data_IF_242851703013
#
_entry.id   IF_242851703013
#
_cell.length_a   1.000
_cell.length_b   1.000
_cell.length_c   1.000
_cell.angle_alpha   90.00
_cell.angle_beta   90.00
_cell.angle_gamma   90.00
#
_symmetry.space_group_name_H-M   'P 1'
#
loop_
_entity.id
_entity.type
_entity.pdbx_description
1 polymer ?
#
# COMPACT_ATOMS: atom_id res chain seq x y z
N UNK A 1 -17.83 -7.03 -7.95
CA UNK A 1 -16.43 -6.34 -7.57
C UNK A 1 -16.51 -5.01 -6.87
N UNK A 2 -17.55 -4.37 -6.22
CA UNK A 2 -17.70 -2.98 -5.25
C UNK A 2 -17.85 -3.67 -4.19
N UNK A 3 -18.82 -4.68 -4.10
CA UNK A 3 -18.89 -5.10 -2.36
C UNK A 3 -17.90 -5.45 -1.92
N UNK A 4 -16.53 -5.65 -2.15
CA UNK A 4 -15.56 -6.22 -1.37
C UNK A 4 -14.42 -4.93 -0.89
N UNK A 5 -14.32 -3.78 -1.50
CA UNK A 5 -14.03 -2.79 -1.18
C UNK A 5 -14.67 -1.89 -0.22
N UNK A 6 -16.13 -1.94 -0.09
CA UNK A 6 -16.86 -1.76 0.54
C UNK A 6 -16.30 -2.15 2.32
N UNK A 7 -16.69 -3.79 2.23
CA UNK A 7 -16.49 -4.54 3.56
C UNK A 7 -15.17 -4.29 3.41
N UNK A 8 -14.09 -4.26 3.00
CA UNK A 8 -12.90 -3.90 3.65
C UNK A 8 -13.09 -3.04 4.32
N UNK A 9 -13.61 -1.37 3.91
CA UNK A 9 -13.74 -0.62 4.62
C UNK A 9 -14.16 -0.85 5.85
N UNK A 10 -15.74 -1.03 6.03
CA UNK A 10 -16.57 -1.93 7.21
C UNK A 10 -15.60 -2.18 7.97
N UNK A 11 -14.94 -3.62 7.56
CA UNK A 11 -13.74 -4.69 8.64
C UNK A 11 -13.18 -3.59 9.19
N UNK A 12 -12.39 -2.51 8.83
CA UNK A 12 -11.34 -1.60 9.26
C UNK A 12 -12.12 -1.31 10.13
N UNK A 13 -13.66 -0.11 10.34
CA UNK A 13 -13.93 0.20 11.41
C UNK A 13 -14.12 -0.65 12.51
N UNK A 14 -14.82 -2.03 11.91
CA UNK A 14 -14.96 -2.82 13.10
C UNK A 14 -13.53 -3.79 13.92
N UNK A 15 -12.36 -3.14 13.52
CA UNK A 15 -11.12 -4.03 14.12
C UNK A 15 -10.65 -5.14 13.75
N UNK A 16 -11.65 -5.85 12.45
CA UNK A 16 -11.70 -6.70 11.80
C UNK A 16 -10.54 -6.78 10.78
N UNK A 17 -9.15 -6.68 10.73
CA UNK A 17 -8.14 -6.26 10.08
C UNK A 17 -7.57 -7.31 9.35
N UNK A 18 -7.53 -8.47 9.95
CA UNK A 18 -7.39 -9.80 9.03
C UNK A 18 -8.63 -10.08 8.12
N UNK A 19 -9.86 -9.62 8.43
CA UNK A 19 -10.74 -10.54 6.92
C UNK A 19 -10.54 -9.54 5.88
N UNK A 20 -10.11 -8.02 6.54
CA UNK A 20 -10.32 -6.76 5.28
C UNK A 20 -8.38 -6.83 4.42
N UNK A 21 -7.63 -7.78 5.10
CA UNK A 21 -6.45 -7.86 4.12
C UNK A 21 -6.94 -9.42 3.61
N UNK A 22 -7.26 -10.09 3.68
CA UNK A 22 -7.58 -11.21 2.65
C UNK A 22 -8.77 -10.63 1.54
N UNK A 23 -9.80 -10.04 1.89
CA UNK A 23 -10.57 -9.52 0.74
C UNK A 23 -9.67 -8.72 0.18
N UNK A 24 -8.85 -7.78 0.23
CA UNK A 24 -8.12 -6.47 -0.73
C UNK A 24 -7.45 -7.63 -1.72
N UNK A 25 -6.51 -9.00 -0.87
CA UNK A 25 -5.79 -9.89 -1.39
C UNK A 25 -6.32 -10.16 -2.76
N UNK A 26 -7.98 -10.87 -2.45
CA UNK A 26 -8.36 -11.08 -3.52
C UNK A 26 -8.79 -10.18 -4.37
N UNK A 27 -8.97 -9.01 -3.99
CA UNK A 27 -9.04 -7.97 -5.43
C UNK A 27 -7.87 -7.60 -5.91
N UNK A 28 -6.87 -7.67 -5.61
CA UNK A 28 -5.64 -7.64 -5.68
C UNK A 28 -4.94 -8.45 -7.35
N UNK A 29 -5.52 -9.98 -6.83
CA UNK A 29 -5.47 -11.09 -7.35
C UNK A 29 -6.40 -10.93 -8.90
N UNK A 30 -7.55 -10.56 -8.68
CA UNK A 30 -8.23 -10.50 -9.96
C UNK A 30 -7.81 -8.86 -10.68
N UNK A 31 -7.77 -8.23 -9.77
CA UNK A 31 -7.42 -6.65 -10.50
C UNK A 31 -6.15 -6.13 -10.02
N UNK A 32 -4.65 -6.69 -10.72
CA UNK A 32 -3.38 -6.00 -10.07
C UNK A 32 -2.59 -5.18 -10.61
N UNK A 33 -3.78 -4.26 -10.84
CA UNK A 33 -3.18 -2.56 -10.94
C UNK A 33 -4.40 -2.01 -10.28
N UNK A 34 -4.93 -2.30 -9.49
CA UNK A 34 -5.86 -1.43 -9.03
C UNK A 34 -5.57 -0.84 -7.42
N UNK A 35 -5.02 0.28 -7.90
CA UNK A 35 -4.01 1.43 -7.01
C UNK A 35 -5.41 1.60 -5.53
N UNK A 36 -6.26 1.51 -5.99
CA UNK A 36 -6.63 1.96 -4.53
C UNK A 36 -7.50 0.59 -3.85
N UNK A 37 -7.26 -0.61 -4.07
CA UNK A 37 -7.09 -1.84 -3.25
C UNK A 37 -5.61 -1.83 -2.73
N UNK A 38 -4.65 -1.35 -3.52
CA UNK A 38 -3.43 -1.78 -3.34
C UNK A 38 -3.19 0.14 -1.92
N UNK A 39 -3.76 0.84 -1.75
CA UNK A 39 -3.65 2.04 -1.22
C UNK A 39 -4.48 1.23 0.48
N UNK A 40 -5.47 0.71 -0.07
CA UNK A 40 -6.63 0.32 1.43
C UNK A 40 -5.42 -0.97 2.02
N UNK A 41 -5.06 -1.41 1.19
CA UNK A 41 -4.25 -3.07 2.07
C UNK A 41 -2.69 -2.16 3.06
N UNK A 42 -2.07 -1.41 1.61
CA UNK A 42 -1.38 -0.31 2.86
C UNK A 42 -1.28 0.15 3.74
N UNK A 43 -2.80 0.50 3.68
CA UNK A 43 -3.32 1.71 5.23
C UNK A 43 -3.37 0.80 6.42
N UNK A 44 -4.07 -0.95 5.60
CA UNK A 44 -4.19 -1.57 7.17
C UNK A 44 -2.83 -2.03 7.67
N UNK A 45 -2.00 -2.16 6.64
CA UNK A 45 -0.74 -2.54 7.18
C UNK A 45 -0.08 -1.80 7.78
N UNK A 46 -0.32 0.06 7.54
CA UNK A 46 0.27 0.79 8.38
C UNK A 46 -0.42 0.54 9.57
N UNK A 47 -1.74 0.76 9.78
CA UNK A 47 -2.35 0.98 11.32
C UNK A 47 -1.91 -0.60 12.22
N UNK A 48 -1.75 -1.62 11.97
CA UNK A 48 -1.04 -2.59 12.63
C UNK A 48 0.14 -2.39 12.62
N UNK A 49 1.04 -1.72 12.37
CA UNK A 49 2.34 -1.85 12.69
C UNK A 49 3.42 -2.38 12.13
N UNK A 50 2.60 -3.07 10.74
CA UNK A 50 3.51 -3.97 9.44
C UNK A 50 3.89 -2.94 8.81
N UNK A 51 4.92 -2.00 8.78
CA UNK A 51 5.44 -0.81 8.32
C UNK A 51 6.01 -1.41 6.68
N UNK A 52 6.70 -2.52 6.93
CA UNK A 52 7.53 -2.82 6.05
C UNK A 52 6.85 -3.63 4.68
N UNK A 53 5.66 -4.12 5.16
CA UNK A 53 4.47 -4.95 4.28
C UNK A 53 4.17 -3.50 3.89
N UNK A 54 3.51 -2.61 4.59
CA UNK A 54 2.75 -1.64 4.28
C UNK A 54 3.72 -0.94 2.29
N UNK A 55 5.08 -0.43 2.87
CA UNK A 55 5.92 -0.33 2.01
C UNK A 55 6.45 -0.77 0.69
N UNK A 56 6.04 -2.28 0.54
CA UNK A 56 5.54 -3.00 0.01
C UNK A 56 4.53 -2.81 -1.43
N UNK A 57 3.53 -2.93 -0.67
CA UNK A 57 2.60 -2.70 -1.01
C UNK A 57 2.26 -1.29 -1.70
N UNK A 58 2.80 -0.53 -1.05
CA UNK A 58 3.52 0.68 -2.08
C UNK A 58 4.28 1.28 -2.70
N UNK A 59 5.20 0.66 -2.93
CA UNK A 59 6.13 -0.08 -4.05
C UNK A 59 5.23 -0.56 -5.41
N UNK A 60 4.30 -1.49 -5.27
CA UNK A 60 3.57 -1.97 -6.27
C UNK A 60 2.37 -1.07 -6.31
N UNK A 61 1.49 -0.37 -5.88
CA UNK A 61 1.06 0.80 -6.62
C UNK A 61 1.90 1.90 -7.43
N UNK A 62 3.01 2.58 -6.81
CA UNK A 62 3.70 3.11 -7.71
C UNK A 62 4.36 2.73 -8.80
N UNK A 63 4.84 1.36 -8.85
CA UNK A 63 4.87 0.60 -10.18
C UNK A 63 3.65 0.60 -11.19
N UNK A 64 2.44 0.58 -10.70
CA UNK A 64 1.41 0.86 -11.88
C UNK A 64 0.86 2.03 -12.28
N UNK A 65 1.40 3.20 -10.70
CA UNK A 65 1.07 4.51 -11.40
C UNK A 65 2.37 5.22 -10.52
N UNK A 66 2.96 6.12 -11.16
CA UNK A 66 4.48 6.26 -10.90
C UNK A 66 4.26 8.05 -10.38
N UNK A 67 2.70 8.54 -10.60
CA UNK A 67 2.43 9.79 -10.12
C UNK A 67 1.18 10.19 -9.65
N UNK A 68 0.92 8.83 -8.78
CA UNK A 68 0.22 8.40 -7.55
C UNK A 68 0.50 9.44 -5.98
N UNK A 69 0.34 10.48 -6.18
CA UNK A 69 0.29 11.32 -4.90
C UNK A 69 0.26 10.93 -3.80
N UNK A 70 -0.81 9.84 -3.03
CA UNK A 70 -1.03 9.74 -2.21
C UNK A 70 -0.05 8.23 -1.86
N UNK A 71 0.19 7.41 -2.85
CA UNK A 71 1.07 6.15 -2.28
C UNK A 71 2.57 7.14 -2.06
N UNK A 72 2.80 7.96 -3.25
CA UNK A 72 4.33 8.91 -2.57
C UNK A 72 4.27 9.20 -0.98
N UNK A 73 3.31 9.96 -1.14
CA UNK A 73 2.92 10.46 0.46
C UNK A 73 2.98 9.62 1.35
N UNK A 74 2.19 8.40 1.58
CA UNK A 74 2.23 7.17 2.51
C UNK A 74 3.30 6.75 2.27
N UNK A 75 4.31 6.39 1.27
CA UNK A 75 5.62 5.98 1.41
C UNK A 75 6.69 6.87 1.78
N UNK A 76 6.69 7.91 1.96
CA UNK A 76 7.32 8.83 2.32
C UNK A 76 7.20 9.04 3.77
N UNK A 77 5.91 8.87 4.36
CA UNK A 77 5.59 8.69 5.80
C UNK A 77 5.88 7.46 6.74
N UNK A 78 6.01 6.26 5.93
CA UNK A 78 6.45 5.51 6.48
C UNK A 78 8.18 5.50 6.51
N UNK A 79 8.44 6.09 5.50
CA UNK A 79 10.45 6.22 5.22
C UNK A 79 10.73 7.22 5.90
N UNK A 80 9.75 8.02 6.69
CA UNK A 80 10.24 9.09 7.57
C UNK A 80 10.66 8.77 8.65
N UNK A 81 10.38 7.18 9.09
CA UNK A 81 10.49 6.44 10.62
C UNK A 81 11.71 5.44 9.78
N UNK A 82 12.07 5.50 8.75
CA UNK A 82 13.35 4.59 8.26
C UNK A 82 14.45 5.65 7.34
N UNK A 83 14.45 6.47 7.73
CA UNK A 83 15.22 7.61 7.03
C UNK A 83 16.80 7.51 6.42
N UNK A 84 16.92 6.55 6.27
CA UNK A 84 18.62 6.24 5.73
C UNK A 84 18.33 5.23 4.03
N UNK A 85 17.14 4.47 4.01
CA UNK A 85 17.30 3.48 2.98
C UNK A 85 17.08 4.46 1.24
N UNK A 86 15.89 5.05 1.06
CA UNK A 86 15.47 5.33 -0.22
C UNK A 86 16.21 6.48 -0.75
N UNK A 87 17.04 7.46 -0.40
CA UNK A 87 17.91 8.34 -0.55
C UNK A 87 19.16 7.70 -1.64
N UNK A 88 19.35 6.64 -0.84
CA UNK A 88 20.35 5.76 -1.88
C UNK A 88 19.61 4.50 -3.03
N UNK A 89 18.29 4.30 -3.10
CA UNK A 89 17.68 3.56 -3.96
C UNK A 89 17.67 4.29 -5.06
N UNK A 90 17.00 5.60 -4.86
CA UNK A 90 17.00 6.30 -6.21
C UNK A 90 17.66 6.71 -6.59
N UNK A 91 18.66 7.49 -6.31
CA UNK A 91 20.37 7.76 -6.83
C UNK A 91 20.72 6.40 -7.55
N UNK A 92 20.60 5.39 -7.52
CA UNK A 92 21.48 4.39 -8.30
C UNK A 92 20.60 3.91 -9.78
N UNK A 93 19.43 4.49 -9.86
CA UNK A 93 18.80 4.47 -11.27
C UNK A 93 18.66 5.47 -11.98
N UNK A 94 19.59 6.70 -12.07
CA UNK A 94 19.62 7.57 -12.83
C UNK A 94 21.28 7.62 -13.74
N UNK A 95 21.84 6.54 -13.38
CA UNK A 95 23.11 6.65 -13.93
C UNK A 95 24.00 4.69 -14.59
N UNK A 96 22.69 4.79 -15.78
CA UNK A 96 22.90 3.88 -16.30
C UNK A 96 22.61 4.48 -17.97
#
# INVERSE_FOLDING_TARGET
>A
MAANLLYAKIMKEFGKLHDAEEYLKKVIDEEPYNIHALLELASIYKNIGLKSRAAAVLQKAIKWDRNNKKALKMLEELNKHQTISLKTLFRKKKKA
#
